data_IF_001351125395
#
_entry.id   IF_001351125395
#
_cell.length_a   1.000
_cell.length_b   1.000
_cell.length_c   1.000
_cell.angle_alpha   90.00
_cell.angle_beta   90.00
_cell.angle_gamma   90.00
#
_symmetry.space_group_name_H-M   'P 1'
#
loop_
_entity.id
_entity.type
_entity.pdbx_description
1 polymer ?
2 non-polymer ?
3 non-polymer ?
4 water ?
#
# COMPACT_ATOMS: atom_id res chain seq x y z
N UNK A 1 40.56 -5.78 -8.66
CA UNK A 1 40.47 -5.48 -7.24
C UNK A 1 39.06 -5.75 -6.69
N UNK A 2 38.08 -5.82 -7.59
CA UNK A 2 36.70 -6.07 -7.19
C UNK A 2 36.35 -7.53 -7.39
N UNK A 3 36.06 -8.24 -6.31
CA UNK A 3 35.72 -9.65 -6.44
C UNK A 3 34.23 -9.81 -6.78
N UNK A 4 33.36 -9.12 -6.04
CA UNK A 4 31.92 -9.32 -6.22
C UNK A 4 31.13 -8.16 -5.62
N UNK A 5 30.12 -7.69 -6.35
CA UNK A 5 29.17 -6.72 -5.80
C UNK A 5 27.81 -7.42 -5.67
N UNK A 6 27.25 -7.42 -4.46
CA UNK A 6 25.91 -7.96 -4.25
C UNK A 6 25.09 -7.07 -3.31
N UNK A 7 23.78 -7.18 -3.42
CA UNK A 7 22.85 -6.49 -2.53
C UNK A 7 22.10 -7.55 -1.71
N UNK A 8 21.85 -7.29 -0.42
CA UNK A 8 21.30 -8.34 0.43
C UNK A 8 19.95 -8.87 -0.05
N UNK A 9 19.10 -7.96 -0.52
CA UNK A 9 17.81 -8.36 -1.08
C UNK A 9 17.77 -8.17 -2.59
N UNK A 10 16.99 -9.00 -3.28
CA UNK A 10 16.85 -8.91 -4.73
C UNK A 10 15.57 -8.19 -5.08
N UNK A 11 14.57 -8.38 -4.23
CA UNK A 11 13.27 -7.77 -4.44
C UNK A 11 12.65 -7.46 -3.09
N UNK A 12 11.99 -6.31 -2.99
CA UNK A 12 11.25 -5.99 -1.78
C UNK A 12 9.99 -5.20 -2.12
N UNK A 13 8.90 -5.51 -1.41
CA UNK A 13 7.64 -4.80 -1.56
C UNK A 13 7.36 -4.00 -0.29
N UNK A 14 6.83 -2.80 -0.45
CA UNK A 14 6.52 -1.95 0.69
C UNK A 14 5.38 -1.01 0.33
N UNK A 15 4.71 -0.48 1.34
CA UNK A 15 3.62 0.44 1.09
C UNK A 15 4.13 1.86 1.10
N UNK A 16 3.40 2.72 0.39
CA UNK A 16 3.62 4.15 0.47
C UNK A 16 3.70 4.54 1.94
N UNK A 17 4.71 5.33 2.28
CA UNK A 17 4.92 5.77 3.65
C UNK A 17 5.85 4.92 4.48
N UNK A 18 6.10 3.69 4.04
CA UNK A 18 6.97 2.76 4.76
C UNK A 18 8.45 3.09 4.47
N UNK A 19 9.34 2.67 5.36
CA UNK A 19 10.78 2.89 5.18
C UNK A 19 11.49 1.56 4.96
N UNK A 20 12.49 1.55 4.08
CA UNK A 20 13.29 0.34 3.85
C UNK A 20 14.75 0.68 3.58
N UNK A 21 15.65 -0.24 3.91
CA UNK A 21 17.07 -0.10 3.56
C UNK A 21 17.64 -1.30 2.81
N UNK A 22 18.73 -1.05 2.08
CA UNK A 22 19.40 -2.09 1.31
C UNK A 22 20.89 -1.96 1.49
N UNK A 23 21.57 -3.09 1.54
CA UNK A 23 23.00 -3.09 1.77
C UNK A 23 23.71 -3.66 0.55
N UNK A 24 24.60 -2.86 -0.03
CA UNK A 24 25.45 -3.33 -1.11
C UNK A 24 26.82 -3.72 -0.54
N UNK A 25 27.30 -4.91 -0.86
CA UNK A 25 28.61 -5.33 -0.40
C UNK A 25 29.55 -5.51 -1.57
N UNK A 26 30.68 -4.83 -1.52
CA UNK A 26 31.61 -4.88 -2.64
C UNK A 26 32.90 -5.54 -2.17
N UNK A 27 32.91 -6.87 -2.21
CA UNK A 27 34.06 -7.66 -1.76
C UNK A 27 35.28 -7.39 -2.64
N UNK A 28 36.41 -7.09 -2.00
CA UNK A 28 37.60 -6.70 -2.72
C UNK A 28 38.07 -5.35 -2.22
N UNK A 29 38.56 -4.51 -3.13
CA UNK A 29 39.03 -3.19 -2.77
C UNK A 29 38.36 -2.09 -3.59
N UNK A 30 37.09 -1.77 -3.26
CA UNK A 30 36.43 -0.68 -3.98
C UNK A 30 37.01 0.67 -3.58
N UNK A 31 37.09 1.58 -4.54
CA UNK A 31 37.43 2.96 -4.27
C UNK A 31 36.16 3.74 -3.96
N UNK A 32 35.10 3.47 -4.74
CA UNK A 32 33.81 4.14 -4.56
C UNK A 32 32.69 3.12 -4.64
N UNK A 33 31.59 3.40 -3.94
CA UNK A 33 30.34 2.65 -4.11
C UNK A 33 29.18 3.64 -4.20
N UNK A 34 28.51 3.69 -5.34
CA UNK A 34 27.43 4.64 -5.55
C UNK A 34 26.14 3.91 -5.88
N UNK A 35 25.01 4.56 -5.62
CA UNK A 35 23.70 4.04 -6.01
C UNK A 35 23.07 4.90 -7.11
N UNK A 36 22.30 4.26 -7.98
CA UNK A 36 21.51 4.93 -9.01
C UNK A 36 20.05 4.54 -8.81
N UNK A 37 19.15 5.51 -8.93
CA UNK A 37 17.71 5.28 -8.79
C UNK A 37 17.10 4.81 -10.11
N UNK A 38 15.78 4.51 -10.13
CA UNK A 38 15.15 3.99 -11.36
C UNK A 38 15.16 4.97 -12.54
N UNK A 39 15.31 6.26 -12.26
CA UNK A 39 15.43 7.28 -13.30
C UNK A 39 16.83 7.30 -13.90
N UNK A 40 17.72 6.47 -13.36
CA UNK A 40 19.09 6.40 -13.83
C UNK A 40 20.04 7.42 -13.24
N UNK A 41 19.57 8.22 -12.29
CA UNK A 41 20.41 9.26 -11.68
C UNK A 41 21.25 8.74 -10.51
N UNK A 42 22.47 9.25 -10.38
CA UNK A 42 23.28 8.97 -9.19
C UNK A 42 22.64 9.57 -7.94
N UNK A 43 22.41 8.74 -6.93
CA UNK A 43 21.75 9.22 -5.72
C UNK A 43 22.68 10.05 -4.86
N UNK A 44 22.28 11.28 -4.61
CA UNK A 44 23.02 12.14 -3.71
C UNK A 44 22.21 12.21 -2.44
N UNK A 45 22.84 11.83 -1.33
CA UNK A 45 22.16 11.67 -0.05
C UNK A 45 21.34 12.90 0.37
N UNK A 46 20.12 12.66 0.84
CA UNK A 46 19.27 13.70 1.41
C UNK A 46 18.69 13.23 2.74
N UNK A 47 17.80 14.04 3.30
CA UNK A 47 17.16 13.71 4.57
C UNK A 47 16.30 12.46 4.45
N UNK A 48 15.62 12.32 3.32
CA UNK A 48 14.67 11.23 3.13
C UNK A 48 15.30 9.99 2.48
N UNK A 49 16.21 10.21 1.55
CA UNK A 49 16.88 9.11 0.84
C UNK A 49 18.38 9.19 1.11
N UNK A 50 18.87 8.26 1.92
CA UNK A 50 20.20 8.37 2.48
C UNK A 50 21.13 7.29 1.95
N UNK A 51 22.34 7.70 1.58
CA UNK A 51 23.40 6.78 1.22
C UNK A 51 24.57 6.92 2.19
N UNK A 52 25.11 5.80 2.65
CA UNK A 52 26.32 5.83 3.47
C UNK A 52 27.27 4.66 3.24
N UNK A 53 28.50 4.98 2.79
CA UNK A 53 29.55 3.99 2.56
C UNK A 53 30.37 3.76 3.83
N UNK A 54 30.52 2.50 4.21
CA UNK A 54 31.30 2.13 5.39
C UNK A 54 32.15 0.89 5.09
N UNK A 55 33.41 1.12 4.76
CA UNK A 55 34.28 0.04 4.36
C UNK A 55 33.93 -0.44 2.97
N UNK A 56 33.72 -1.75 2.81
CA UNK A 56 33.36 -2.30 1.51
C UNK A 56 31.84 -2.43 1.36
N UNK A 57 31.09 -1.75 2.23
CA UNK A 57 29.63 -1.78 2.17
C UNK A 57 29.02 -0.39 2.02
N UNK A 58 27.90 -0.32 1.30
CA UNK A 58 27.13 0.91 1.20
C UNK A 58 25.66 0.64 1.50
N UNK A 59 25.07 1.48 2.33
CA UNK A 59 23.67 1.33 2.70
C UNK A 59 22.80 2.42 2.05
N UNK A 60 21.72 2.00 1.40
CA UNK A 60 20.74 2.93 0.90
C UNK A 60 19.49 2.79 1.73
N UNK A 61 19.07 3.88 2.36
CA UNK A 61 17.83 3.89 3.10
C UNK A 61 16.84 4.84 2.44
N UNK A 62 15.63 4.34 2.24
CA UNK A 62 14.57 5.15 1.71
C UNK A 62 13.50 5.29 2.79
N UNK A 63 13.37 6.50 3.31
CA UNK A 63 12.35 6.79 4.32
C UNK A 63 11.07 7.27 3.66
N UNK A 64 9.94 6.94 4.29
CA UNK A 64 8.65 7.46 3.87
C UNK A 64 8.45 7.36 2.36
N UNK A 65 8.54 6.14 1.84
CA UNK A 65 8.50 5.87 0.41
C UNK A 65 7.25 6.42 -0.26
N UNK A 66 7.42 6.86 -1.50
CA UNK A 66 6.29 7.23 -2.32
C UNK A 66 6.40 6.45 -3.61
N UNK A 67 5.33 6.47 -4.40
CA UNK A 67 5.24 5.67 -5.61
C UNK A 67 6.39 5.87 -6.58
N UNK A 68 6.90 7.09 -6.66
CA UNK A 68 7.98 7.42 -7.58
C UNK A 68 9.31 6.82 -7.14
N UNK A 69 9.36 6.27 -5.93
CA UNK A 69 10.55 5.56 -5.46
C UNK A 69 10.61 4.14 -6.07
N UNK A 70 9.54 3.71 -6.73
CA UNK A 70 9.46 2.34 -7.22
C UNK A 70 10.38 2.05 -8.41
N UNK A 71 10.87 0.82 -8.50
CA UNK A 71 11.65 0.42 -9.66
C UNK A 71 12.99 -0.18 -9.29
N UNK A 72 13.87 -0.29 -10.28
CA UNK A 72 15.15 -0.98 -10.10
C UNK A 72 16.23 0.01 -9.71
N UNK A 73 16.91 -0.28 -8.61
CA UNK A 73 18.05 0.50 -8.15
C UNK A 73 19.32 -0.25 -8.47
N UNK A 74 20.39 0.48 -8.78
CA UNK A 74 21.68 -0.14 -9.08
C UNK A 74 22.70 0.30 -8.04
N UNK A 75 23.49 -0.65 -7.56
CA UNK A 75 24.68 -0.34 -6.78
C UNK A 75 25.87 -0.57 -7.71
N UNK A 76 26.74 0.43 -7.85
CA UNK A 76 27.89 0.31 -8.74
C UNK A 76 29.15 0.57 -7.91
N UNK A 77 30.04 -0.42 -7.84
CA UNK A 77 31.33 -0.19 -7.20
C UNK A 77 32.39 0.02 -8.27
N UNK A 78 33.38 0.84 -7.92
CA UNK A 78 34.46 1.14 -8.84
C UNK A 78 35.77 0.94 -8.10
N UNK A 79 36.74 0.34 -8.76
CA UNK A 79 38.07 0.25 -8.18
C UNK A 79 38.92 1.48 -8.55
N UNK A 80 40.17 1.48 -8.12
CA UNK A 80 41.01 2.66 -8.30
C UNK A 80 41.41 2.89 -9.77
N UNK A 81 41.34 1.83 -10.57
CA UNK A 81 41.63 1.90 -12.00
C UNK A 81 40.45 2.35 -12.85
N UNK A 82 39.27 2.45 -12.23
CA UNK A 82 38.09 2.83 -12.98
C UNK A 82 37.24 1.66 -13.49
N UNK A 83 37.60 0.45 -13.09
CA UNK A 83 36.78 -0.72 -13.44
C UNK A 83 35.57 -0.83 -12.52
N UNK A 84 34.44 -1.27 -13.06
CA UNK A 84 33.20 -1.23 -12.31
C UNK A 84 32.53 -2.60 -12.27
N UNK A 85 31.77 -2.83 -11.20
CA UNK A 85 30.87 -3.96 -11.11
C UNK A 85 29.61 -3.42 -10.45
N UNK A 86 28.50 -4.10 -10.66
CA UNK A 86 27.21 -3.56 -10.22
C UNK A 86 26.24 -4.68 -9.86
N UNK A 87 25.26 -4.35 -9.02
CA UNK A 87 24.20 -5.29 -8.64
C UNK A 87 22.92 -4.48 -8.66
N UNK A 88 21.78 -5.16 -8.69
CA UNK A 88 20.51 -4.46 -8.72
C UNK A 88 19.53 -4.99 -7.69
N UNK A 89 18.59 -4.14 -7.29
CA UNK A 89 17.50 -4.55 -6.40
C UNK A 89 16.21 -3.89 -6.91
N UNK A 90 15.09 -4.62 -6.84
CA UNK A 90 13.80 -4.12 -7.30
C UNK A 90 12.93 -3.74 -6.11
N UNK A 91 12.41 -2.52 -6.15
CA UNK A 91 11.51 -2.00 -5.14
C UNK A 91 10.12 -1.97 -5.79
N UNK A 92 9.18 -2.74 -5.24
CA UNK A 92 7.77 -2.65 -5.63
C UNK A 92 6.98 -1.93 -4.54
N UNK A 93 6.21 -0.93 -4.94
CA UNK A 93 5.54 -0.08 -3.97
C UNK A 93 4.02 -0.07 -4.22
N UNK A 94 3.25 -0.33 -3.17
CA UNK A 94 1.79 -0.39 -3.31
C UNK A 94 1.15 0.57 -2.32
N UNK A 95 -0.16 0.76 -2.43
CA UNK A 95 -0.88 1.60 -1.48
C UNK A 95 -1.76 0.70 -0.60
N UNK A 96 -1.57 0.77 0.71
CA UNK A 96 -2.38 -0.06 1.59
C UNK A 96 -3.80 0.49 1.73
N UNK A 97 -4.71 -0.33 2.25
CA UNK A 97 -6.11 0.09 2.44
C UNK A 97 -6.26 1.35 3.29
N UNK A 98 -7.02 2.30 2.77
CA UNK A 98 -7.22 3.58 3.41
C UNK A 98 -8.68 3.98 3.28
N UNK A 99 -9.37 4.10 4.42
CA UNK A 99 -10.73 4.63 4.45
C UNK A 99 -10.72 6.16 4.52
N UNK A 100 -11.61 6.81 3.76
CA UNK A 100 -11.73 8.28 3.71
C UNK A 100 -13.06 8.77 4.28
N UNK A 101 -12.99 9.84 5.05
CA UNK A 101 -14.18 10.50 5.58
C UNK A 101 -15.34 9.54 5.86
N UNK A 102 -15.12 8.62 6.80
CA UNK A 102 -16.15 7.68 7.21
C UNK A 102 -17.27 8.43 7.96
N UNK A 103 -18.51 8.26 7.51
CA UNK A 103 -19.67 8.85 8.19
C UNK A 103 -20.57 7.83 8.88
N UNK A 104 -20.80 8.02 10.18
CA UNK A 104 -21.64 7.13 10.97
C UNK A 104 -22.14 7.91 12.19
N UNK A 105 -23.47 7.90 12.41
CA UNK A 105 -24.44 7.16 11.61
C UNK A 105 -24.76 7.83 10.27
N UNK A 106 -25.41 7.08 9.39
CA UNK A 106 -26.02 7.65 8.21
C UNK A 106 -27.53 7.43 8.30
N UNK A 107 -28.30 8.50 8.11
CA UNK A 107 -29.74 8.45 8.31
C UNK A 107 -30.53 8.52 7.01
N UNK A 108 -31.61 7.76 6.95
CA UNK A 108 -32.51 7.73 5.80
C UNK A 108 -33.97 7.71 6.26
N UNK A 109 -34.88 8.22 5.43
CA UNK A 109 -36.30 8.08 5.74
C UNK A 109 -36.89 6.82 5.11
N UNK A 110 -37.76 6.14 5.85
CA UNK A 110 -38.36 4.90 5.37
C UNK A 110 -38.98 5.10 3.98
N UNK A 111 -38.82 4.10 3.12
CA UNK A 111 -39.39 4.14 1.78
C UNK A 111 -38.46 4.66 0.69
N UNK A 112 -37.50 5.51 1.06
CA UNK A 112 -36.58 6.05 0.07
C UNK A 112 -35.55 4.99 -0.34
N UNK A 113 -34.86 5.23 -1.46
CA UNK A 113 -33.80 4.33 -1.89
C UNK A 113 -32.48 4.84 -1.32
N UNK A 114 -31.95 4.11 -0.34
CA UNK A 114 -30.78 4.57 0.39
C UNK A 114 -29.50 4.23 -0.36
N UNK A 115 -28.48 5.08 -0.20
CA UNK A 115 -27.11 4.76 -0.61
C UNK A 115 -26.18 4.96 0.60
N UNK A 116 -25.72 3.87 1.21
CA UNK A 116 -24.81 3.98 2.34
C UNK A 116 -23.39 4.17 1.78
N UNK A 117 -22.76 5.28 2.14
CA UNK A 117 -21.48 5.68 1.57
C UNK A 117 -20.29 5.12 2.33
N UNK A 118 -19.36 4.54 1.57
CA UNK A 118 -18.12 4.05 2.13
C UNK A 118 -17.03 4.34 1.12
N UNK A 119 -15.91 4.91 1.57
CA UNK A 119 -14.86 5.27 0.62
C UNK A 119 -13.55 4.63 1.05
N UNK A 120 -13.13 3.61 0.30
CA UNK A 120 -11.90 2.91 0.62
C UNK A 120 -11.02 2.88 -0.63
N UNK A 121 -9.70 2.85 -0.42
CA UNK A 121 -8.76 2.91 -1.54
C UNK A 121 -7.56 2.04 -1.24
N UNK A 122 -6.88 1.61 -2.30
CA UNK A 122 -5.70 0.78 -2.21
C UNK A 122 -5.17 0.58 -3.63
N UNK A 123 -3.96 0.03 -3.75
CA UNK A 123 -3.50 -0.52 -5.02
C UNK A 123 -3.03 -1.96 -4.76
N UNK A 124 -3.55 -2.93 -5.53
CA UNK A 124 -4.57 -2.77 -6.56
C UNK A 124 -5.87 -2.29 -5.90
N UNK A 125 -6.83 -1.84 -6.70
CA UNK A 125 -8.16 -1.52 -6.21
C UNK A 125 -8.64 -2.55 -5.20
N UNK A 126 -9.33 -2.08 -4.15
CA UNK A 126 -9.81 -2.98 -3.10
C UNK A 126 -11.03 -3.79 -3.54
N UNK A 127 -11.15 -5.00 -3.02
CA UNK A 127 -12.40 -5.75 -3.15
C UNK A 127 -13.22 -5.40 -1.93
N UNK A 128 -14.43 -4.88 -2.13
CA UNK A 128 -15.25 -4.42 -1.01
C UNK A 128 -16.46 -5.33 -0.79
N UNK A 129 -16.81 -5.58 0.46
CA UNK A 129 -18.03 -6.32 0.79
C UNK A 129 -18.80 -5.57 1.87
N UNK A 130 -20.13 -5.66 1.83
CA UNK A 130 -20.94 -5.13 2.91
C UNK A 130 -21.53 -6.28 3.72
N UNK A 131 -21.45 -6.17 5.05
CA UNK A 131 -21.96 -7.21 5.92
C UNK A 131 -22.92 -6.57 6.92
N UNK A 132 -23.73 -7.40 7.57
CA UNK A 132 -24.70 -6.90 8.53
C UNK A 132 -24.47 -7.58 9.88
N UNK A 133 -24.60 -6.79 10.95
CA UNK A 133 -24.36 -7.27 12.31
C UNK A 133 -25.60 -7.85 12.95
N UNK A 134 -25.41 -9.00 13.58
CA UNK A 134 -26.35 -9.54 14.55
C UNK A 134 -25.54 -10.15 15.68
N UNK A 135 -25.59 -11.47 15.80
CA UNK A 135 -24.66 -12.17 16.67
C UNK A 135 -23.36 -12.36 15.90
N UNK A 136 -23.50 -12.80 14.65
CA UNK A 136 -22.38 -12.93 13.74
C UNK A 136 -22.50 -11.88 12.64
N UNK A 137 -21.39 -11.24 12.30
CA UNK A 137 -21.37 -10.35 11.15
C UNK A 137 -21.44 -11.21 9.89
N UNK A 138 -22.49 -11.02 9.10
CA UNK A 138 -22.76 -11.90 7.98
C UNK A 138 -22.95 -11.15 6.66
N UNK A 139 -22.61 -11.81 5.56
CA UNK A 139 -22.74 -11.24 4.23
C UNK A 139 -24.21 -11.09 3.87
N UNK A 140 -24.54 -10.01 3.18
CA UNK A 140 -25.93 -9.70 2.88
C UNK A 140 -26.42 -10.37 1.60
N UNK A 141 -27.52 -11.11 1.72
CA UNK A 141 -28.21 -11.69 0.58
C UNK A 141 -29.70 -11.35 0.65
N UNK A 142 -30.09 -10.30 -0.07
CA UNK A 142 -31.46 -9.80 -0.07
C UNK A 142 -31.65 -9.01 -1.36
N UNK A 143 -32.76 -9.23 -2.05
CA UNK A 143 -32.97 -8.63 -3.37
C UNK A 143 -33.09 -7.09 -3.41
N UNK A 144 -33.33 -6.45 -2.27
CA UNK A 144 -33.39 -4.99 -2.23
C UNK A 144 -32.01 -4.36 -2.00
N UNK A 145 -31.00 -5.21 -1.84
CA UNK A 145 -29.65 -4.78 -1.49
C UNK A 145 -28.64 -5.11 -2.58
N UNK A 146 -27.81 -4.13 -2.91
CA UNK A 146 -26.79 -4.32 -3.93
C UNK A 146 -25.61 -3.40 -3.72
N UNK A 147 -24.40 -3.93 -3.89
CA UNK A 147 -23.24 -3.06 -3.89
C UNK A 147 -23.14 -2.33 -5.22
N UNK A 148 -22.87 -1.03 -5.17
CA UNK A 148 -22.75 -0.22 -6.36
C UNK A 148 -21.30 -0.20 -6.86
N UNK A 149 -21.13 0.25 -8.09
CA UNK A 149 -19.81 0.32 -8.74
C UNK A 149 -18.85 1.25 -7.99
N UNK A 150 -19.40 2.20 -7.24
CA UNK A 150 -18.59 3.06 -6.38
C UNK A 150 -18.41 2.46 -4.98
N UNK A 151 -18.69 1.17 -4.83
CA UNK A 151 -18.54 0.46 -3.54
C UNK A 151 -19.52 0.81 -2.42
N UNK A 152 -20.46 1.69 -2.69
CA UNK A 152 -21.50 2.03 -1.71
C UNK A 152 -22.56 0.93 -1.68
N UNK A 153 -23.43 0.95 -0.67
CA UNK A 153 -24.49 -0.05 -0.58
C UNK A 153 -25.84 0.58 -0.92
N UNK A 154 -26.51 0.06 -1.95
CA UNK A 154 -27.84 0.54 -2.32
C UNK A 154 -28.86 -0.31 -1.55
N UNK A 155 -29.82 0.36 -0.93
CA UNK A 155 -30.92 -0.33 -0.26
C UNK A 155 -32.22 0.26 -0.81
N UNK A 156 -32.87 -0.49 -1.69
CA UNK A 156 -34.13 -0.03 -2.28
C UNK A 156 -35.28 -0.06 -1.26
N UNK A 157 -36.08 1.01 -1.26
CA UNK A 157 -37.29 1.09 -0.45
C UNK A 157 -36.95 0.70 0.98
N UNK A 158 -36.06 1.47 1.59
CA UNK A 158 -35.53 1.08 2.88
C UNK A 158 -36.64 1.02 3.94
N UNK A 159 -36.59 -0.05 4.74
CA UNK A 159 -37.60 -0.34 5.75
C UNK A 159 -37.00 -0.18 7.15
N UNK A 160 -37.84 -0.09 8.17
CA UNK A 160 -37.33 0.03 9.53
C UNK A 160 -36.53 -1.20 9.93
N UNK A 161 -36.89 -2.35 9.38
CA UNK A 161 -36.17 -3.59 9.68
C UNK A 161 -34.74 -3.60 9.13
N UNK A 162 -34.44 -2.65 8.24
CA UNK A 162 -33.11 -2.57 7.64
C UNK A 162 -32.13 -1.81 8.52
N UNK A 163 -32.67 -1.08 9.49
CA UNK A 163 -31.86 -0.35 10.45
C UNK A 163 -30.92 -1.28 11.21
N UNK A 164 -29.72 -0.81 11.52
CA UNK A 164 -28.74 -1.62 12.23
C UNK A 164 -27.31 -1.23 11.92
N UNK A 165 -26.39 -2.14 12.22
CA UNK A 165 -24.97 -1.90 11.95
C UNK A 165 -24.53 -2.62 10.68
N UNK A 166 -23.93 -1.85 9.77
CA UNK A 166 -23.42 -2.41 8.52
C UNK A 166 -21.90 -2.28 8.49
N UNK A 167 -21.23 -3.33 8.06
CA UNK A 167 -19.78 -3.31 7.97
C UNK A 167 -19.37 -3.15 6.51
N UNK A 168 -18.57 -2.12 6.24
CA UNK A 168 -17.93 -1.96 4.94
C UNK A 168 -16.54 -2.57 5.09
N UNK A 169 -16.31 -3.68 4.40
CA UNK A 169 -15.05 -4.41 4.51
C UNK A 169 -14.24 -4.26 3.22
N UNK A 170 -12.99 -3.83 3.33
CA UNK A 170 -12.11 -3.71 2.17
C UNK A 170 -11.03 -4.77 2.24
N UNK A 171 -10.70 -5.38 1.11
CA UNK A 171 -9.70 -6.44 1.08
C UNK A 171 -8.78 -6.29 -0.12
N UNK A 172 -7.52 -6.69 0.05
CA UNK A 172 -6.65 -6.87 -1.11
C UNK A 172 -6.15 -8.30 -1.07
N UNK A 173 -6.75 -9.18 -1.86
CA UNK A 173 -6.52 -10.62 -1.70
C UNK A 173 -5.07 -11.06 -1.91
N UNK A 174 -4.38 -10.36 -2.80
CA UNK A 174 -3.01 -10.72 -3.17
C UNK A 174 -2.04 -10.53 -2.01
N UNK A 175 -2.40 -9.65 -1.07
CA UNK A 175 -1.59 -9.47 0.12
C UNK A 175 -2.25 -10.03 1.39
N UNK A 176 -3.52 -10.42 1.29
CA UNK A 176 -4.28 -10.84 2.46
C UNK A 176 -4.57 -9.67 3.39
N UNK A 177 -4.52 -8.46 2.83
CA UNK A 177 -4.77 -7.25 3.60
C UNK A 177 -6.27 -7.04 3.79
N UNK A 178 -6.68 -6.66 5.00
CA UNK A 178 -8.10 -6.49 5.30
C UNK A 178 -8.29 -5.39 6.36
N UNK A 179 -9.35 -4.61 6.21
CA UNK A 179 -9.67 -3.54 7.16
C UNK A 179 -11.16 -3.27 6.99
N UNK A 180 -11.80 -2.62 7.95
CA UNK A 180 -13.24 -2.39 7.85
C UNK A 180 -13.67 -1.17 8.66
N UNK A 181 -14.85 -0.65 8.35
CA UNK A 181 -15.49 0.37 9.18
C UNK A 181 -16.93 -0.05 9.39
N UNK A 182 -17.39 0.03 10.64
CA UNK A 182 -18.78 -0.24 10.97
C UNK A 182 -19.55 1.06 10.88
N UNK A 183 -20.71 1.00 10.24
CA UNK A 183 -21.51 2.19 10.01
C UNK A 183 -22.92 1.95 10.53
N UNK A 184 -23.38 2.85 11.39
CA UNK A 184 -24.74 2.77 11.91
C UNK A 184 -25.72 3.35 10.88
N UNK A 185 -26.66 2.52 10.44
CA UNK A 185 -27.68 2.94 9.48
C UNK A 185 -29.01 3.11 10.21
N UNK A 186 -29.50 4.34 10.24
CA UNK A 186 -30.73 4.68 10.96
C UNK A 186 -31.85 4.94 9.96
N UNK A 187 -33.01 4.33 10.20
CA UNK A 187 -34.16 4.54 9.31
C UNK A 187 -35.29 5.23 10.06
N UNK A 188 -35.52 6.50 9.72
CA UNK A 188 -36.55 7.32 10.35
C UNK A 188 -37.95 7.03 9.78
N UNK A 189 -38.87 6.62 10.65
CA UNK A 189 -40.21 6.21 10.21
C UNK A 189 -41.20 7.36 10.18
X LIG B 1 -40.37 -3.71 7.62
X LIG B 1 -40.21 -5.22 7.42
X LIG B 1 -40.93 -6.11 8.45
X LIG B 1 -42.17 -5.49 9.10
X LIG B 1 -42.26 -3.98 8.93
X LIG B 1 -43.08 -3.36 10.07
X LIG B 1 -39.80 -6.40 5.33
X LIG B 1 -39.45 -7.74 5.92
X LIG B 1 -40.58 -5.61 6.06
X LIG B 1 -40.02 -6.53 9.46
X LIG B 1 -43.33 -6.09 8.55
X LIG B 1 -40.97 -3.42 8.87
X LIG B 1 -42.96 -4.15 11.23
X LIG B 1 -39.37 -6.09 4.21
X LIG C 1 -15.50 -4.48 -4.55
X LIG C 1 -14.93 -3.36 -5.18
X LIG C 1 -15.81 -5.58 -5.56
X LIG C 1 -15.14 -5.28 -6.77
X LIG C 1 -15.38 -6.95 -5.02
X LIG C 1 -16.22 -7.38 -3.97
#
# INVERSE_FOLDING_TARGET
ALLQVTISLSKVELSVGESKFFTCTAIGEPESIDWYNPQGEKIISTQRVVVQKEGVRSRLTIYNANIEDAGIYRCQATDAKGQTQEATVVLEIYQKLTFREVVSPQEFKQGEDAEVVCRVSSSPAPAVSWLYHNEEVTTISDNRFAMLANNNLQILNINKSDEGIYRCEGRVEARGEIDFRDIIVIVNV
NAG C1 C2 C3 C4 C5 C6 C7 C8 N2 O3 O4 O5 O6 O7
GOL C1 O1 C2 O2 C3 O3
#
